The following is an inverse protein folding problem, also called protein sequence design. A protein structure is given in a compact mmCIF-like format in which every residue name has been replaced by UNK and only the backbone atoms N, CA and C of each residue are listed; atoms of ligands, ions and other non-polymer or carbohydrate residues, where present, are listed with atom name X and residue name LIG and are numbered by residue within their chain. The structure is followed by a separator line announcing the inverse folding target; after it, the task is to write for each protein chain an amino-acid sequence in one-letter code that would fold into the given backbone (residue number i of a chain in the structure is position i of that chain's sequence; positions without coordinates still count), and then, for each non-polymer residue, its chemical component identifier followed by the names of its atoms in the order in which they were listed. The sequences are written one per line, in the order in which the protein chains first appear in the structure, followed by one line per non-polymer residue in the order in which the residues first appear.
data_IF_976357888762
#
_entry.id   IF_976357888762
#
_cell.length_a   1.000
_cell.length_b   1.000
_cell.length_c   1.000
_cell.angle_alpha   90.00
_cell.angle_beta   90.00
_cell.angle_gamma   90.00
#
_symmetry.space_group_name_H-M   'P 1'
#
loop_
_entity.id
_entity.type
_entity.pdbx_description
1 polymer ?
#
# COMPACT_ATOMS: atom_id res chain seq x y z
N UNK A 1 10.46 3.54 -22.74
CA UNK A 1 8.89 4.60 -21.96
C UNK A 1 8.03 5.09 -23.31
N UNK A 2 7.18 3.92 -23.19
CA UNK A 2 5.73 3.57 -23.66
C UNK A 2 4.90 4.78 -24.22
N UNK A 3 4.85 6.02 -22.96
CA UNK A 3 3.86 7.40 -23.21
C UNK A 3 4.48 8.09 -23.96
N UNK A 4 5.73 7.91 -24.65
CA UNK A 4 6.47 9.41 -25.21
C UNK A 4 7.03 10.41 -25.12
N UNK A 5 6.43 10.85 -23.37
CA UNK A 5 6.52 11.77 -22.06
C UNK A 5 7.97 12.29 -22.23
N UNK A 6 9.28 11.45 -22.09
CA UNK A 6 10.65 11.91 -22.55
C UNK A 6 11.78 10.69 -23.08
N UNK A 7 12.24 11.38 -23.96
CA UNK A 7 13.64 10.72 -24.79
C UNK A 7 14.38 9.87 -23.72
N UNK A 8 14.70 8.74 -24.24
CA UNK A 8 15.21 7.32 -23.81
C UNK A 8 16.94 8.44 -23.00
N UNK A 9 17.32 9.06 -23.80
CA UNK A 9 18.89 9.67 -24.00
C UNK A 9 18.79 10.90 -22.68
N UNK A 10 17.33 11.58 -22.38
CA UNK A 10 17.55 12.18 -21.28
C UNK A 10 16.74 11.49 -20.13
N UNK A 11 16.70 10.59 -19.78
CA UNK A 11 16.31 9.89 -18.70
C UNK A 11 17.16 9.17 -18.10
N UNK A 12 17.72 8.99 -16.64
CA UNK A 12 18.17 8.01 -16.17
C UNK A 12 17.54 7.15 -14.77
N UNK A 13 17.14 5.73 -15.21
CA UNK A 13 16.20 5.03 -14.05
C UNK A 13 17.72 4.76 -12.51
N UNK A 14 17.41 5.65 -11.80
CA UNK A 14 17.66 5.28 -10.51
C UNK A 14 17.55 4.62 -9.84
N UNK A 15 15.87 4.46 -9.70
CA UNK A 15 15.08 3.30 -8.65
C UNK A 15 14.85 3.85 -7.64
N UNK A 16 14.40 3.26 -6.80
CA UNK A 16 12.95 3.57 -5.79
C UNK A 16 13.61 4.25 -4.99
N UNK A 17 14.14 5.32 -3.94
CA UNK A 17 14.96 5.60 -3.22
C UNK A 17 14.48 5.87 -1.95
N UNK A 18 12.61 6.10 -1.39
CA UNK A 18 11.98 6.09 -0.44
C UNK A 18 11.98 4.37 0.69
N UNK A 19 11.95 3.45 -0.01
CA UNK A 19 12.25 2.11 0.78
C UNK A 19 13.46 2.14 1.20
N UNK A 20 14.79 2.30 0.03
CA UNK A 20 15.78 2.26 0.58
C UNK A 20 16.31 3.12 1.57
N UNK A 21 16.24 4.46 1.45
CA UNK A 21 16.27 5.50 2.55
C UNK A 21 15.55 5.06 3.96
N UNK A 22 14.15 4.81 3.97
CA UNK A 22 13.77 4.43 5.08
C UNK A 22 14.56 3.25 5.77
N UNK A 23 14.69 2.27 5.31
CA UNK A 23 15.14 1.06 5.72
C UNK A 23 16.86 1.26 6.19
N UNK A 24 17.48 2.33 5.79
CA UNK A 24 18.76 2.76 6.66
C UNK A 24 18.75 3.73 7.53
N UNK A 25 17.67 4.74 7.61
CA UNK A 25 17.27 5.46 8.33
C UNK A 25 16.71 4.99 9.14
N UNK A 26 16.04 3.79 9.26
CA UNK A 26 14.97 3.33 10.66
C UNK A 26 14.86 2.16 10.40
N UNK A 27 15.67 1.19 10.82
CA UNK A 27 16.07 0.02 10.34
C UNK A 27 14.96 -0.30 11.31
N UNK A 28 14.41 -0.34 12.57
CA UNK A 28 13.08 -0.80 13.35
C UNK A 28 11.95 -0.89 12.67
N UNK A 29 11.35 -1.94 12.62
CA UNK A 29 9.77 -1.42 12.06
C UNK A 29 9.50 -0.92 13.31
N UNK A 30 8.21 -0.38 12.78
CA UNK A 30 7.50 0.65 13.57
C UNK A 30 6.34 -0.65 14.32
N UNK A 31 6.05 -0.31 15.81
CA UNK A 31 5.40 -1.01 16.52
C UNK A 31 4.19 -0.42 16.53
N UNK A 32 2.91 -1.20 15.94
CA UNK A 32 1.49 -0.70 16.32
C UNK A 32 0.44 -0.98 17.20
N UNK A 33 0.76 -2.09 17.77
CA UNK A 33 0.01 -3.34 17.98
C UNK A 33 0.82 -3.60 19.23
N UNK A 34 0.29 -4.25 20.76
CA UNK A 34 1.34 -4.70 21.67
C UNK A 34 1.58 -6.73 21.66
N UNK A 35 0.36 -6.77 20.83
CA UNK A 35 0.32 -8.33 20.71
C UNK A 35 1.18 -8.63 18.76
N UNK A 36 1.50 -9.98 18.90
CA UNK A 36 1.90 -10.15 17.42
C UNK A 36 0.97 -11.19 16.38
N UNK A 37 -0.17 -11.09 16.36
CA UNK A 37 -1.31 -10.80 15.29
C UNK A 37 -0.93 -10.51 14.29
N UNK A 38 -1.70 -10.76 13.09
CA UNK A 38 -1.23 -10.92 11.86
C UNK A 38 -1.78 -9.60 11.51
N UNK A 39 -1.06 -8.32 11.32
CA UNK A 39 -1.64 -7.05 11.41
C UNK A 39 -1.99 -6.77 9.47
N UNK A 40 -3.10 -6.39 9.08
CA UNK A 40 -3.76 -6.40 7.95
C UNK A 40 -3.79 -4.59 7.55
N UNK A 41 -3.12 -4.22 6.92
CA UNK A 41 -3.15 -2.50 6.43
C UNK A 41 -4.35 -2.18 5.22
N UNK A 42 -5.02 -1.40 5.57
CA UNK A 42 -6.27 -0.95 4.57
C UNK A 42 -5.80 0.31 4.69
N UNK A 43 -4.92 0.47 2.89
CA UNK A 43 -5.27 1.66 2.25
C UNK A 43 -5.85 2.51 1.45
N UNK A 44 -6.75 2.87 1.68
CA UNK A 44 -7.71 3.76 0.46
C UNK A 44 -7.68 4.77 -0.03
N UNK A 45 -7.72 4.68 -1.88
CA UNK A 45 -7.06 6.18 -2.04
C UNK A 45 -8.10 7.06 -1.66
N UNK A 46 -7.69 8.58 -1.86
CA UNK A 46 -8.55 9.45 -2.22
C UNK A 46 -9.35 10.13 -2.57
N UNK A 47 -9.05 9.78 -4.06
CA UNK A 47 -10.25 9.82 -5.64
C UNK A 47 -11.44 9.67 -5.17
N UNK A 48 -12.28 9.77 -5.18
CA UNK A 48 -14.21 9.24 -4.82
C UNK A 48 -13.81 7.94 -5.94
N UNK A 49 -13.73 8.07 -7.16
CA UNK A 49 -13.77 7.49 -8.02
C UNK A 49 -13.00 6.03 -8.25
N UNK A 50 -11.77 5.95 -7.20
CA UNK A 50 -10.86 5.48 -7.29
C UNK A 50 -10.90 4.64 -5.29
N UNK A 51 -11.31 5.24 -4.70
CA UNK A 51 -11.35 5.40 -3.41
C UNK A 51 -12.32 3.87 -3.28
N UNK A 52 -12.12 2.35 -2.64
CA UNK A 52 -12.89 1.91 -1.96
C UNK A 52 -13.92 2.10 -0.56
N UNK A 53 -13.49 3.60 0.40
CA UNK A 53 -13.92 3.97 1.58
C UNK A 53 -15.19 3.93 1.48
N UNK A 54 -16.07 4.95 0.26
CA UNK A 54 -17.54 5.02 0.75
C UNK A 54 -18.09 3.51 0.70
N UNK A 55 -18.10 2.69 -0.12
CA UNK A 55 -18.51 1.65 -0.28
C UNK A 55 -18.31 0.37 0.84
N UNK A 56 -16.86 0.31 1.12
CA UNK A 56 -16.49 -0.70 1.82
C UNK A 56 -16.04 -0.31 3.42
N UNK A 57 -15.49 0.97 3.71
CA UNK A 57 -15.08 1.37 4.64
C UNK A 57 -15.23 0.96 5.96
N UNK A 58 -16.94 1.27 6.14
CA UNK A 58 -17.35 1.01 7.64
C UNK A 58 -17.62 -0.23 7.88
N UNK A 59 -17.86 -1.04 6.45
CA UNK A 59 -18.45 -3.05 6.83
C UNK A 59 -17.02 -3.45 6.92
N UNK A 60 -15.60 -2.90 6.43
CA UNK A 60 -14.69 -3.72 6.75
C UNK A 60 -14.23 -3.01 8.60
N UNK A 61 -14.42 -1.54 9.25
CA UNK A 61 -13.98 -1.70 10.89
C UNK A 61 -15.25 -2.63 11.44
N UNK A 62 -16.36 -2.70 10.95
CA UNK A 62 -17.18 -3.80 11.73
C UNK A 62 -17.00 -4.82 11.76
N UNK A 63 -16.72 -5.45 10.26
CA UNK A 63 -16.40 -6.87 10.10
C UNK A 63 -15.21 -7.06 11.08
N UNK A 64 -13.85 -5.96 11.30
CA UNK A 64 -12.44 -6.25 12.17
C UNK A 64 -12.86 -6.54 13.04
N UNK A 65 -13.72 -5.49 13.69
CA UNK A 65 -14.08 -5.44 15.43
C UNK A 65 -14.54 -6.65 15.72
N UNK A 66 -15.01 -7.33 14.60
CA UNK A 66 -15.71 -9.01 15.64
C UNK A 66 -14.37 -9.71 15.05
N UNK A 67 -13.46 -9.46 14.37
CA UNK A 67 -12.28 -10.51 13.74
C UNK A 67 -10.89 -10.08 14.82
N UNK A 68 -11.06 -10.58 16.19
CA UNK A 68 -9.96 -10.38 17.27
C UNK A 68 -8.36 -11.12 17.02
N UNK A 69 -8.55 -12.32 15.94
CA UNK A 69 -7.58 -12.67 15.65
C UNK A 69 -6.48 -12.11 14.70
N UNK A 70 -7.06 -11.06 14.08
CA UNK A 70 -6.35 -10.25 13.56
C UNK A 70 -6.53 -8.57 13.73
N UNK A 71 -5.17 -8.03 13.31
CA UNK A 71 -5.10 -6.65 13.80
C UNK A 71 -5.44 -5.89 12.33
N UNK A 72 -5.74 -4.87 12.50
CA UNK A 72 -6.47 -3.70 11.75
C UNK A 72 -5.97 -2.19 11.57
N UNK A 73 -4.84 -2.32 10.77
CA UNK A 73 -4.53 -0.76 10.39
C UNK A 73 -5.71 -0.05 9.49
N UNK A 74 -6.38 0.71 9.70
CA UNK A 74 -6.97 2.04 8.77
C UNK A 74 -6.18 3.18 8.75
N UNK A 75 -4.92 3.25 7.33
CA UNK A 75 -4.81 4.75 6.83
C UNK A 75 -4.79 4.93 6.10
N UNK A 76 -5.73 5.23 5.69
CA UNK A 76 -6.16 6.05 4.00
C UNK A 76 -4.84 6.71 3.89
N UNK A 77 -5.01 7.37 2.45
CA UNK A 77 -4.32 8.13 1.84
C UNK A 77 -4.69 9.70 2.46
N UNK A 78 -3.64 10.19 2.99
CA UNK A 78 -3.58 11.99 4.32
C UNK A 78 -4.45 12.54 3.18
N UNK A 79 -4.90 12.71 2.16
CA UNK A 79 -6.06 14.12 1.11
C UNK A 79 -7.62 13.12 1.80
N UNK A 80 -7.67 11.68 1.93
CA UNK A 80 -9.14 11.17 2.14
C UNK A 80 -9.96 11.83 2.82
N UNK A 81 -9.37 12.58 4.12
CA UNK A 81 -10.10 12.98 5.27
C UNK A 81 -10.12 14.35 5.67
N UNK A 82 -9.07 14.80 5.20
CA UNK A 82 -8.34 16.20 4.93
C UNK A 82 -9.16 17.59 5.27
N UNK A 83 -10.16 17.51 4.23
CA UNK A 83 -11.71 18.08 4.24
C UNK A 83 -12.57 17.57 4.98
N UNK A 84 -12.96 16.56 5.59
CA UNK A 84 -13.94 16.05 6.07
C UNK A 84 -14.13 16.50 7.81
N UNK A 85 -15.26 16.78 7.80
CA UNK A 85 -15.71 17.72 9.28
C UNK A 85 -15.37 16.96 10.28
N UNK A 86 -14.65 17.13 11.14
CA UNK A 86 -14.31 16.68 12.45
C UNK A 86 -15.18 15.41 13.23
N UNK A 87 -16.72 15.57 12.98
CA UNK A 87 -17.55 14.93 13.57
C UNK A 87 -17.18 13.17 12.49
N UNK A 88 -17.32 13.44 11.42
CA UNK A 88 -16.90 12.31 10.56
C UNK A 88 -16.53 11.45 10.99
N UNK A 89 -14.90 12.42 10.75
CA UNK A 89 -13.47 11.92 11.30
C UNK A 89 -13.84 11.22 12.90
N UNK A 90 -14.03 11.66 13.70
CA UNK A 90 -14.29 11.21 15.06
C UNK A 90 -15.23 9.84 15.37
N UNK A 91 -16.20 9.58 14.25
CA UNK A 91 -16.92 8.52 14.34
C UNK A 91 -16.20 7.55 13.95
N UNK A 92 -15.30 7.26 12.84
CA UNK A 92 -14.07 6.79 11.87
C UNK A 92 -13.05 6.27 13.51
N UNK A 93 -12.63 7.37 13.96
CA UNK A 93 -11.25 7.20 14.94
C UNK A 93 -11.70 6.67 15.80
N UNK A 94 -13.12 6.50 16.76
CA UNK A 94 -14.02 5.52 17.89
C UNK A 94 -13.67 4.44 17.58
N UNK A 95 -13.56 3.92 16.34
CA UNK A 95 -12.90 2.10 16.09
C UNK A 95 -12.04 2.04 17.19
N UNK A 96 -10.78 2.79 17.12
CA UNK A 96 -9.64 2.77 17.71
C UNK A 96 -9.84 2.43 19.59
N UNK A 97 -11.08 2.23 19.48
CA UNK A 97 -11.61 1.48 20.80
C UNK A 97 -11.10 0.20 21.10
N UNK A 98 -11.19 -0.28 19.85
CA UNK A 98 -10.89 -2.07 19.23
C UNK A 98 -9.86 -1.96 19.64
N UNK A 99 -9.00 -3.31 20.60
CA UNK A 99 -7.51 -3.62 20.63
C UNK A 99 -6.62 -3.32 19.59
N UNK A 100 -7.46 -3.99 18.54
CA UNK A 100 -7.32 -4.60 17.31
C UNK A 100 -7.33 -3.83 16.20
N UNK A 101 -7.52 -2.52 16.51
CA UNK A 101 -7.64 -2.10 15.48
C UNK A 101 -7.46 -0.46 16.00
N UNK A 102 -6.47 0.00 14.67
CA UNK A 102 -5.71 1.21 14.91
C UNK A 102 -6.16 2.18 13.84
N UNK A 103 -6.61 3.45 14.29
CA UNK A 103 -7.45 4.23 13.07
C UNK A 103 -5.98 5.33 12.87
N UNK A 104 -5.75 5.71 11.90
CA UNK A 104 -5.13 6.97 11.59
C UNK A 104 -5.22 7.62 9.93
N UNK A 105 -5.74 9.00 10.32
CA UNK A 105 -6.54 9.21 9.28
C UNK A 105 -5.81 10.49 8.28
N UNK A 106 -4.29 10.58 8.60
CA UNK A 106 -3.26 11.37 7.95
C UNK A 106 -2.33 12.00 8.74
N UNK A 107 -1.75 11.62 9.74
CA UNK A 107 -0.71 11.61 10.65
C UNK A 107 0.97 11.69 9.40
N UNK A 108 1.64 11.79 9.60
CA UNK A 108 3.36 11.50 8.89
C UNK A 108 3.32 9.98 8.61
N UNK A 109 2.88 9.07 9.88
CA UNK A 109 2.77 7.75 10.08
C UNK A 109 2.20 7.14 9.00
N UNK A 110 1.34 7.47 8.30
CA UNK A 110 0.46 7.43 6.86
C UNK A 110 1.18 7.63 5.43
N UNK A 111 2.15 8.23 5.92
CA UNK A 111 3.39 8.70 4.66
C UNK A 111 4.97 8.15 4.34
N UNK A 112 5.12 8.07 5.84
CA UNK A 112 6.85 7.45 6.33
C UNK A 112 7.18 6.16 6.14
N UNK A 113 5.96 5.10 5.27
CA UNK A 113 6.32 3.48 6.04
C UNK A 113 6.17 2.79 6.52
N UNK A 114 5.43 3.70 7.97
CA UNK A 114 5.20 2.80 9.28
C UNK A 114 4.73 2.37 8.91
N UNK A 115 3.28 2.45 8.19
CA UNK A 115 2.29 1.28 8.36
C UNK A 115 2.86 0.28 7.63
N UNK A 116 3.40 0.31 6.28
CA UNK A 116 3.87 -0.92 4.98
C UNK A 116 4.71 -1.61 5.89
N UNK A 117 5.27 -0.78 6.70
CA UNK A 117 6.09 -1.82 6.88
C UNK A 117 6.31 -2.45 8.27
N UNK A 118 4.95 -2.19 8.95
CA UNK A 118 4.47 -3.05 10.29
C UNK A 118 3.29 -4.14 9.62
N UNK A 119 2.72 -3.63 8.72
CA UNK A 119 1.65 -4.75 7.97
C UNK A 119 2.44 -5.86 7.48
N UNK A 120 1.62 -7.09 8.03
CA UNK A 120 1.97 -8.32 7.24
C UNK A 120 0.87 -8.80 5.98
N UNK A 121 -0.52 -8.12 5.54
CA UNK A 121 -0.93 -8.34 4.55
C UNK A 121 -1.73 -7.04 4.03
N UNK A 122 -1.42 -6.35 2.87
CA UNK A 122 -1.90 -5.05 2.43
C UNK A 122 -3.37 -5.61 1.48
N UNK A 123 -4.16 -4.44 2.06
CA UNK A 123 -5.51 -4.32 1.78
C UNK A 123 -6.08 -2.96 1.09
N UNK A 124 -6.05 -2.83 -0.13
CA UNK A 124 -6.51 -1.50 -0.79
C UNK A 124 -7.23 -1.65 -2.16
N UNK A 125 -7.17 -0.49 -2.64
CA UNK A 125 -7.50 0.08 -3.94
C UNK A 125 -6.24 0.32 -4.49
N UNK A 126 -6.26 1.74 -5.45
CA UNK A 126 -5.47 2.05 -6.25
C UNK A 126 -4.80 3.04 -5.63
N UNK A 127 -3.39 2.17 -5.24
CA UNK A 127 -2.49 3.24 -4.47
C UNK A 127 -0.81 2.88 -4.58
N UNK A 128 -0.36 3.86 -4.86
CA UNK A 128 1.27 3.52 -5.09
C UNK A 128 2.38 2.99 -3.69
N UNK A 129 1.46 3.20 -2.82
CA UNK A 129 1.93 2.44 -1.45
C UNK A 129 2.25 1.27 -1.36
N UNK A 130 1.60 0.17 -2.10
CA UNK A 130 1.48 -1.13 -2.32
C UNK A 130 3.16 -1.66 -2.66
N UNK A 131 3.75 -0.51 -3.04
CA UNK A 131 5.19 -0.82 -4.03
C UNK A 131 6.33 -0.44 -2.94
N UNK A 132 5.80 0.20 -1.79
CA UNK A 132 6.38 0.21 -0.40
C UNK A 132 6.29 -0.95 0.28
N UNK A 133 4.62 -0.99 0.45
CA UNK A 133 4.52 -2.72 1.35
C UNK A 133 5.45 -3.76 0.54
N UNK A 134 5.50 -3.47 -1.15
CA UNK A 134 6.31 -4.70 -1.58
C UNK A 134 7.46 -5.02 -1.83
N UNK A 135 8.04 -4.42 -1.00
CA UNK A 135 10.11 -3.89 -0.94
C UNK A 135 10.10 -5.49 -0.65
N UNK A 136 9.70 -6.57 -0.05
CA UNK A 136 9.61 -8.11 -0.21
C UNK A 136 8.16 -8.40 -0.45
N UNK A 137 8.25 -9.97 -1.36
CA UNK A 137 6.91 -10.28 -1.80
C UNK A 137 6.39 -10.43 -0.27
N UNK A 138 5.03 -9.87 -0.34
CA UNK A 138 3.89 -10.44 0.74
C UNK A 138 2.63 -10.21 0.49
N UNK A 139 1.49 -11.11 1.00
CA UNK A 139 0.64 -10.95 0.82
C UNK A 139 -0.29 -9.55 0.57
N UNK A 140 -1.11 -9.60 -0.49
CA UNK A 140 -1.84 -8.30 -1.00
C UNK A 140 -3.21 -8.63 -1.49
N UNK A 141 -4.17 -8.32 -1.14
CA UNK A 141 -5.92 -8.48 -1.41
C UNK A 141 -6.25 -6.71 -1.68
N UNK A 142 -7.29 -7.18 -3.16
CA UNK A 142 -7.30 -5.67 -3.66
C UNK A 142 -8.70 -5.69 -3.36
N UNK A 143 -9.41 -4.49 -3.02
CA UNK A 143 -10.89 -4.28 -3.31
C UNK A 143 -11.35 -3.61 -4.35
N UNK A 144 -11.91 -3.85 -5.14
CA UNK A 144 -12.66 -3.17 -6.16
C UNK A 144 -14.41 -3.16 -5.98
N UNK A 145 -14.84 -1.57 -6.52
CA UNK A 145 -16.12 -1.68 -6.75
C UNK A 145 -16.77 -2.73 -8.10
N UNK A 146 -17.62 -3.04 -7.95
CA UNK A 146 -18.22 -4.22 -8.86
C UNK A 146 -18.66 -3.35 -10.13
N UNK A 147 -17.97 -2.06 -10.70
CA UNK A 147 -18.26 -1.92 -11.71
C UNK A 147 -16.96 -1.52 -12.88
N UNK A 148 -16.09 -1.81 -11.31
CA UNK A 148 -14.65 -1.50 -11.91
C UNK A 148 -14.01 -2.45 -12.87
N UNK A 149 -13.69 -2.01 -14.38
CA UNK A 149 -13.37 -2.80 -15.46
C UNK A 149 -11.64 -2.81 -15.19
N UNK A 150 -11.11 -3.38 -13.90
CA UNK A 150 -9.78 -3.30 -14.47
C UNK A 150 -8.68 -4.41 -15.27
N UNK A 151 -9.01 -5.43 -15.97
CA UNK A 151 -8.34 -6.13 -16.48
C UNK A 151 -7.92 -5.44 -17.89
N UNK A 152 -6.23 -5.76 -17.59
CA UNK A 152 -5.61 -5.04 -19.11
C UNK A 152 -5.23 -3.69 -19.52
N UNK A 153 -6.13 -2.84 -17.68
CA UNK A 153 -5.31 -1.54 -17.53
C UNK A 153 -4.49 -1.27 -16.96
N UNK A 154 -3.51 -0.14 -17.31
CA UNK A 154 -2.09 -0.58 -16.73
C UNK A 154 -1.90 0.27 -15.51
N UNK A 155 -3.16 1.04 -15.39
CA UNK A 155 -3.89 2.12 -14.21
C UNK A 155 -3.55 0.58 -13.07
N UNK A 156 -4.19 -0.37 -12.89
CA UNK A 156 -4.63 -2.01 -12.29
C UNK A 156 -3.46 -2.57 -12.33
N UNK A 157 -2.75 -2.32 -13.18
CA UNK A 157 -1.21 -3.38 -13.06
C UNK A 157 -0.84 -4.50 -11.88
N UNK A 158 -1.34 -3.39 -10.47
CA UNK A 158 -0.92 -3.54 -9.44
C UNK A 158 -1.96 -5.17 -8.96
N UNK A 159 -3.21 -4.56 -9.35
CA UNK A 159 -4.26 -5.80 -8.93
C UNK A 159 -4.20 -7.52 -9.21
N UNK A 160 -2.48 -7.67 -10.27
CA UNK A 160 -2.67 -8.88 -10.68
C UNK A 160 -1.44 -9.10 -9.53
N UNK A 161 -1.03 -8.69 -8.38
CA UNK A 161 -0.62 -9.20 -7.30
C UNK A 161 -1.17 -9.62 -6.01
N UNK A 162 -2.21 -9.87 -6.26
CA UNK A 162 -3.89 -10.97 -4.98
C UNK A 162 -4.73 -10.91 -5.58
N UNK A 163 -5.77 -11.35 -4.83
CA UNK A 163 -6.87 -11.31 -5.20
C UNK A 163 -7.69 -10.11 -4.90
N UNK A 164 -8.57 -10.16 -6.06
CA UNK A 164 -9.76 -8.79 -6.35
C UNK A 164 -11.09 -9.32 -5.88
N UNK A 165 -11.55 -8.56 -4.73
CA UNK A 165 -12.73 -8.74 -3.85
C UNK A 165 -13.48 -7.77 -4.35
N UNK A 166 -14.65 -7.90 -4.20
CA UNK A 166 -15.99 -6.81 -4.58
C UNK A 166 -16.56 -6.97 -4.09
N UNK A 167 -16.74 -7.67 -2.49
CA UNK A 167 -17.31 -7.19 -0.96
C UNK A 167 -16.75 -7.85 0.33
N UNK A 168 -16.90 -7.16 1.25
CA UNK A 168 -16.76 -7.78 2.59
C UNK A 168 -15.92 -9.08 2.87
N UNK A 169 -16.92 -9.74 2.52
CA UNK A 169 -17.39 -11.31 2.16
C UNK A 169 -15.99 -11.88 2.02
N UNK A 170 -15.77 -11.36 0.54
CA UNK A 170 -14.54 -11.44 -0.28
C UNK A 170 -13.26 -11.58 0.52
N UNK A 171 -13.31 -10.36 0.82
CA UNK A 171 -12.12 -10.01 1.98
C UNK A 171 -11.59 -10.98 2.86
N UNK A 172 -12.81 -11.47 3.51
CA UNK A 172 -12.67 -12.38 4.75
C UNK A 172 -12.30 -13.45 4.32
N UNK A 173 -13.00 -14.13 3.15
CA UNK A 173 -12.40 -15.23 2.66
C UNK A 173 -11.12 -15.40 2.09
N UNK A 174 -10.72 -14.20 1.11
CA UNK A 174 -9.05 -13.80 0.72
C UNK A 174 -8.33 -13.77 2.37
N UNK A 175 -8.52 -13.72 3.55
CA UNK A 175 -7.69 -13.21 3.89
C UNK A 175 -7.62 -14.72 4.74
N UNK A 176 -8.24 -15.13 5.42
CA UNK A 176 -8.21 -16.72 5.73
C UNK A 176 -7.58 -17.53 4.28
N UNK A 177 -7.85 -17.51 3.21
CA UNK A 177 -6.86 -18.32 2.21
C UNK A 177 -5.06 -17.70 2.17
N UNK A 178 -5.14 -16.36 2.54
CA UNK A 178 -3.39 -15.75 2.59
C UNK A 178 -2.78 -17.02 3.75
N UNK A 179 -3.56 -16.84 4.92
CA UNK A 179 -3.63 -17.41 6.43
C UNK A 179 -2.70 -18.75 6.12
N UNK A 180 -3.34 -19.55 5.00
CA UNK A 180 -2.78 -20.71 4.80
C UNK A 180 -1.66 -20.97 3.60
N UNK A 181 -1.33 -19.89 2.66
CA UNK A 181 -0.51 -19.95 1.67
C UNK A 181 -0.92 -19.72 0.37
N UNK A 182 -2.06 -19.19 0.38
CA UNK A 182 -2.54 -19.50 -0.94
C UNK A 182 -3.60 -18.19 -1.15
N UNK A 183 -3.73 -18.05 -2.38
CA UNK A 183 -2.57 -18.34 -3.96
C UNK A 183 -1.26 -17.97 -3.64
N UNK A 184 -0.26 -18.56 -4.41
CA UNK A 184 0.73 -17.76 -4.33
C UNK A 184 0.80 -17.14 -5.66
N UNK A 185 1.56 -15.65 -4.66
CA UNK A 185 1.90 -14.22 -6.19
C UNK A 185 3.13 -13.88 -6.34
N UNK A 186 4.00 -14.15 -5.30
CA UNK A 186 5.26 -13.67 -5.51
C UNK A 186 5.95 -13.97 -6.36
N UNK A 187 6.16 -14.43 -8.12
CA UNK A 187 6.67 -14.40 -8.80
C UNK A 187 5.78 -12.84 -9.34
N UNK A 188 4.85 -12.66 -9.34
CA UNK A 188 3.83 -11.56 -9.98
C UNK A 188 4.62 -10.36 -9.42
N UNK A 189 4.33 -10.74 -7.82
CA UNK A 189 4.42 -9.14 -7.49
C UNK A 189 6.45 -9.04 -7.62
N UNK A 190 7.42 -9.93 -7.62
CA UNK A 190 8.49 -9.85 -7.72
C UNK A 190 8.88 -9.37 -9.37
N UNK A 191 8.42 -9.76 -10.28
CA UNK A 191 8.22 -8.93 -11.74
C UNK A 191 7.78 -7.49 -11.62
N UNK A 192 6.97 -7.32 -11.03
CA UNK A 192 5.87 -6.00 -11.40
C UNK A 192 6.70 -4.74 -10.83
N UNK A 193 7.28 -5.65 -9.05
CA UNK A 193 8.11 -4.62 -8.27
C UNK A 193 9.25 -3.97 -8.84
N UNK A 194 10.01 -5.26 -9.47
CA UNK A 194 11.27 -4.88 -10.62
C UNK A 194 10.79 -3.60 -11.77
N UNK A 195 9.88 -3.70 -12.00
CA UNK A 195 9.12 -3.26 -13.70
C UNK A 195 8.87 -1.12 -12.73
N UNK A 196 8.07 -1.50 -11.60
CA UNK A 196 7.72 -0.31 -10.61
C UNK A 196 9.11 0.66 -10.15
N UNK A 197 9.67 -0.09 -9.64
CA UNK A 197 10.95 0.60 -8.17
C UNK A 197 11.98 0.07 -9.05
N UNK A 198 12.40 -0.46 -10.03
CA UNK A 198 14.28 -0.72 -10.74
C UNK A 198 14.56 -1.67 -9.72
N UNK A 199 15.34 -2.69 -10.10
CA UNK A 199 16.30 -3.29 -9.21
C UNK A 199 16.49 -3.04 -8.30
N UNK A 200 16.29 -4.36 -6.93
CA UNK A 200 16.23 -4.06 -5.96
C UNK A 200 18.07 -4.56 -5.22
N UNK A 201 18.48 -4.45 -6.15
CA UNK A 201 20.32 -4.53 -5.55
C UNK A 201 20.90 -2.85 -5.70
N UNK A 202 20.31 -2.47 -6.62
CA UNK A 202 20.36 -0.98 -6.60
C UNK A 202 21.12 -0.19 -5.48
N UNK A 203 22.18 0.80 -5.52
CA UNK A 203 21.67 1.55 -4.28
C UNK A 203 21.21 3.01 -5.16
N UNK A 204 19.85 3.11 -5.51
CA UNK A 204 19.21 4.15 -5.66
C UNK A 204 19.64 5.31 -5.44
N UNK A 205 20.20 5.65 -4.24
CA UNK A 205 20.82 7.47 -4.04
C UNK A 205 22.12 7.26 -4.16
N UNK A 206 23.16 6.26 -4.36
CA UNK A 206 24.45 6.50 -4.76
C UNK A 206 23.81 6.82 -6.59
N UNK A 207 23.23 5.47 -7.25
CA UNK A 207 22.82 6.40 -8.71
C UNK A 207 22.30 7.22 -9.18
N UNK A 208 21.43 7.83 -8.07
CA UNK A 208 20.69 9.26 -8.61
C UNK A 208 21.67 10.68 -8.11
N UNK A 209 22.47 10.27 -7.49
CA UNK A 209 23.75 11.30 -7.03
C UNK A 209 24.87 11.10 -8.42
N UNK A 210 25.26 9.53 -8.73
CA UNK A 210 25.86 10.01 -10.20
C UNK A 210 25.58 10.03 -11.18
N UNK A 211 24.32 10.37 -11.25
CA UNK A 211 23.57 10.75 -12.50
C UNK A 211 23.42 12.17 -12.65
N UNK A 212 22.99 12.52 -11.68
CA UNK A 212 23.20 14.26 -11.36
C UNK A 212 24.91 15.24 -11.58
N UNK A 213 25.55 14.33 -10.92
CA UNK A 213 27.33 14.67 -11.21
C UNK A 213 27.55 14.56 -12.96
N UNK A 214 27.21 13.48 -13.73
CA UNK A 214 27.34 13.21 -14.79
C UNK A 214 26.93 14.92 -15.53
N UNK A 215 25.67 15.17 -15.25
CA UNK A 215 24.81 16.08 -16.09
C UNK A 215 25.60 17.40 -15.66
N UNK A 216 26.16 17.59 -14.91
CA UNK A 216 27.06 18.88 -14.01
C UNK A 216 28.26 18.77 -14.68
N UNK A 217 28.86 17.24 -14.71
CA UNK A 217 30.77 17.57 -15.70
C UNK A 217 30.28 17.58 -17.14
N UNK A 218 29.55 17.28 -17.84
CA UNK A 218 28.77 17.63 -19.52
C UNK A 218 28.60 19.18 -19.67
N UNK A 219 28.22 19.99 -18.37
CA UNK A 219 27.84 21.29 -18.90
C UNK A 219 28.89 22.54 -18.85
#
# INVERSE_FOLDING_TARGET
MELGLVQDQTCEVTGYIKPFAVQRLHPTVPRVFENTQTTVLYNPHFSKDLSSWEEFGHDLLQAFSKKIDLNFIVAPHIRLFAKQAAEVRGHIEAFSKFENIHVDLGSSRSSDMSYTRAANIYLGDVSSQVYEFLSEPKPCIFIAKRTTQWQGNPDYAHWSYGPVCHSVLDVMVALDRVKLGLPDYEQAQAEGCLAATGNPSWNPIRRAADAVKSILDDA
#
